data_IF_210122401932
#
_entry.id   IF_210122401932
#
_cell.length_a   1.000
_cell.length_b   1.000
_cell.length_c   1.000
_cell.angle_alpha   90.00
_cell.angle_beta   90.00
_cell.angle_gamma   90.00
#
_symmetry.space_group_name_H-M   'P 1'
#
loop_
_entity.id
_entity.type
_entity.pdbx_description
1 polymer ?
#
# COMPACT_ATOMS: atom_id res chain seq x y z
N UNK A 1 -66.61 -2.87 -28.54
CA UNK A 1 -65.62 -2.19 -27.85
C UNK A 1 -64.72 -3.59 -27.54
N UNK A 2 -63.57 -2.89 -28.41
CA UNK A 2 -61.95 -3.64 -28.74
C UNK A 2 -61.34 -3.75 -27.63
N UNK A 3 -60.89 -4.61 -26.47
CA UNK A 3 -59.72 -4.18 -25.66
C UNK A 3 -58.20 -4.84 -26.31
N UNK A 4 -57.49 -3.80 -26.53
CA UNK A 4 -56.37 -4.04 -26.72
C UNK A 4 -55.57 -4.29 -25.75
N UNK A 5 -54.64 -5.56 -25.52
CA UNK A 5 -53.80 -5.82 -24.26
C UNK A 5 -52.60 -5.85 -24.64
N UNK A 6 -52.13 -4.62 -23.92
CA UNK A 6 -50.39 -4.21 -24.64
C UNK A 6 -49.58 -4.79 -23.38
N UNK A 7 -49.22 -6.14 -23.76
CA UNK A 7 -47.53 -6.73 -23.04
C UNK A 7 -46.49 -5.71 -23.05
N UNK A 8 -46.09 -4.93 -21.89
CA UNK A 8 -45.01 -4.53 -21.76
C UNK A 8 -43.74 -5.42 -21.22
N UNK A 9 -42.95 -5.84 -22.10
CA UNK A 9 -41.80 -6.41 -21.87
C UNK A 9 -41.32 -5.39 -20.55
N UNK A 10 -41.20 -5.76 -19.42
CA UNK A 10 -40.29 -5.12 -18.21
C UNK A 10 -39.16 -5.42 -18.58
N UNK A 11 -37.96 -4.75 -19.12
CA UNK A 11 -36.36 -5.23 -18.61
C UNK A 11 -36.26 -4.98 -17.60
N UNK A 12 -35.61 -5.64 -16.87
CA UNK A 12 -34.80 -5.69 -15.15
C UNK A 12 -33.35 -5.39 -15.80
N UNK A 13 -33.24 -4.19 -15.47
CA UNK A 13 -32.16 -3.41 -15.44
C UNK A 13 -31.21 -4.13 -14.26
N UNK A 14 -30.77 -5.04 -14.26
CA UNK A 14 -29.74 -6.15 -13.22
C UNK A 14 -28.75 -4.61 -13.16
N UNK A 15 -28.72 -3.70 -11.99
CA UNK A 15 -28.10 -3.26 -11.31
C UNK A 15 -27.24 -4.84 -10.36
N UNK A 16 -26.19 -4.69 -11.33
CA UNK A 16 -24.94 -5.61 -10.17
C UNK A 16 -24.77 -5.04 -9.26
N UNK A 17 -25.40 -5.48 -8.01
CA UNK A 17 -25.20 -5.42 -6.34
C UNK A 17 -23.80 -5.85 -5.96
N UNK A 18 -23.59 -5.27 -4.95
CA UNK A 18 -22.99 -6.19 -3.78
C UNK A 18 -23.14 -7.05 -3.78
N UNK A 19 -22.53 -7.85 -3.45
CA UNK A 19 -22.13 -9.17 -2.67
C UNK A 19 -23.11 -9.11 -1.20
N UNK A 20 -24.43 -10.39 -1.09
CA UNK A 20 -24.52 -10.31 0.01
C UNK A 20 -24.42 -10.31 0.99
N UNK A 21 -24.73 -9.78 2.39
CA UNK A 21 -24.36 -9.29 3.64
C UNK A 21 -22.88 -8.57 3.86
N UNK A 22 -21.90 -8.24 2.26
CA UNK A 22 -20.89 -7.71 2.34
C UNK A 22 -20.73 -6.01 2.68
N UNK A 23 -20.04 -5.38 3.18
CA UNK A 23 -19.62 -3.66 3.41
C UNK A 23 -18.43 -3.37 3.24
N UNK A 24 -18.01 -2.40 3.19
CA UNK A 24 -16.85 -1.79 2.96
C UNK A 24 -16.16 -1.74 4.33
N UNK A 25 -15.25 -0.95 4.32
CA UNK A 25 -14.32 -0.87 5.44
C UNK A 25 -14.32 0.57 5.54
N UNK A 26 -14.43 1.17 6.47
CA UNK A 26 -14.28 2.41 7.17
C UNK A 26 -13.13 3.48 7.43
N UNK A 27 -12.19 2.25 7.08
CA UNK A 27 -10.82 2.84 7.17
C UNK A 27 -10.16 3.18 5.67
N UNK A 28 -11.16 2.90 4.88
CA UNK A 28 -10.74 3.05 3.26
C UNK A 28 -12.14 3.74 2.40
N UNK A 29 -12.36 4.67 1.86
CA UNK A 29 -13.59 5.27 1.09
C UNK A 29 -13.26 4.02 -0.26
N UNK A 30 -14.55 3.43 -0.80
CA UNK A 30 -14.75 2.70 -1.72
C UNK A 30 -14.65 4.00 -2.64
N UNK A 31 -14.47 3.38 -3.88
CA UNK A 31 -14.50 4.13 -5.30
C UNK A 31 -15.80 3.94 -5.93
N UNK A 32 -16.26 5.44 -6.48
CA UNK A 32 -17.48 5.52 -7.07
C UNK A 32 -18.06 4.38 -8.11
N UNK A 33 -18.84 3.85 -8.03
CA UNK A 33 -19.08 2.80 -8.56
C UNK A 33 -18.66 0.82 -8.73
N UNK A 34 -17.61 1.30 -7.73
CA UNK A 34 -16.57 0.21 -7.84
C UNK A 34 -17.90 -1.13 -6.94
N UNK A 35 -17.49 -2.30 -7.07
CA UNK A 35 -18.80 -3.21 -6.78
C UNK A 35 -17.67 -4.25 -5.53
N UNK A 36 -18.43 -4.87 -4.52
CA UNK A 36 -18.17 -5.94 -3.71
C UNK A 36 -18.12 -7.35 -4.18
N UNK A 37 -17.47 -7.83 -4.49
CA UNK A 37 -17.18 -9.52 -5.35
C UNK A 37 -16.83 -9.82 -4.51
N UNK A 38 -15.97 -10.21 -3.39
CA UNK A 38 -15.63 -11.43 -2.36
C UNK A 38 -15.76 -10.45 -1.09
N UNK A 39 -15.58 -10.92 0.02
CA UNK A 39 -15.90 -10.13 1.15
C UNK A 39 -15.69 -11.58 2.72
N UNK A 40 -15.09 -11.16 3.20
CA UNK A 40 -14.78 -12.32 4.55
C UNK A 40 -14.48 -10.97 5.55
N UNK A 41 -15.52 -11.65 6.24
CA UNK A 41 -15.86 -10.82 7.57
C UNK A 41 -14.53 -11.19 8.57
N UNK A 42 -14.57 -10.59 9.72
CA UNK A 42 -13.60 -10.47 11.15
C UNK A 42 -13.44 -11.88 11.38
N UNK A 43 -12.46 -12.18 11.08
CA UNK A 43 -11.97 -13.82 11.99
C UNK A 43 -10.63 -13.70 12.62
N UNK A 44 -10.40 -14.05 13.57
CA UNK A 44 -8.97 -14.63 13.92
C UNK A 44 -8.39 -15.66 13.24
N UNK A 45 -6.86 -15.13 13.05
CA UNK A 45 -6.25 -15.83 12.20
C UNK A 45 -4.82 -15.50 12.80
N UNK A 46 -3.54 -16.17 11.81
CA UNK A 46 -2.22 -16.06 11.78
C UNK A 46 -2.22 -15.65 10.41
N UNK A 47 -1.47 -13.81 10.41
CA UNK A 47 -1.36 -13.52 9.13
C UNK A 47 0.27 -13.06 8.69
N UNK A 48 0.62 -13.45 7.67
CA UNK A 48 1.98 -13.15 7.10
C UNK A 48 1.77 -12.26 5.70
N UNK A 49 2.32 -11.40 6.16
CA UNK A 49 2.35 -9.93 5.09
C UNK A 49 4.30 -10.50 4.74
N UNK A 50 4.04 -10.54 3.33
CA UNK A 50 5.30 -10.10 2.69
C UNK A 50 5.87 -8.69 2.11
N UNK A 51 7.08 -8.45 2.77
CA UNK A 51 8.14 -7.60 2.63
C UNK A 51 9.28 -7.40 1.48
N UNK A 52 9.05 -8.23 0.22
CA UNK A 52 10.01 -8.31 -0.43
C UNK A 52 9.04 -8.64 -1.68
N UNK A 53 9.68 -8.93 -2.53
CA UNK A 53 9.24 -9.57 -4.04
C UNK A 53 9.01 -11.15 -3.51
N UNK A 54 8.11 -11.82 -3.95
CA UNK A 54 7.50 -13.26 -3.72
C UNK A 54 7.64 -14.00 -4.93
N UNK A 55 8.22 -15.29 -5.13
CA UNK A 55 9.10 -16.04 -5.84
C UNK A 55 8.59 -17.61 -4.93
N UNK A 56 8.32 -18.81 -6.23
CA UNK A 56 8.34 -19.89 -5.76
C UNK A 56 9.40 -20.15 -5.69
N UNK A 57 9.99 -21.50 -4.47
CA UNK A 57 11.29 -22.14 -4.79
C UNK A 57 10.63 -23.47 -4.40
N UNK A 58 11.10 -24.28 -4.86
CA UNK A 58 10.94 -26.14 -4.80
C UNK A 58 9.78 -26.27 -3.93
N UNK A 59 8.86 -25.57 -4.30
CA UNK A 59 7.52 -25.40 -3.85
C UNK A 59 7.06 -24.39 -2.94
N UNK A 60 7.67 -23.72 -2.17
CA UNK A 60 7.74 -22.41 -1.26
C UNK A 60 7.71 -21.36 -1.47
N UNK A 61 6.86 -20.49 -0.94
CA UNK A 61 7.20 -19.04 -1.22
C UNK A 61 8.54 -18.89 -0.37
N UNK A 62 8.60 -17.75 -1.23
CA UNK A 62 10.50 -17.18 -0.53
C UNK A 62 9.98 -15.42 -1.19
N UNK A 63 10.27 -14.88 -0.11
CA UNK A 63 10.34 -13.49 0.26
C UNK A 63 11.17 -12.79 0.62
N UNK A 64 12.18 -11.96 0.81
CA UNK A 64 13.20 -11.10 1.70
C UNK A 64 12.25 -10.07 3.38
N UNK A 65 11.76 -10.44 4.06
CA UNK A 65 11.09 -10.10 5.10
C UNK A 65 9.95 -10.15 5.02
N UNK A 66 9.25 -10.00 6.16
CA UNK A 66 7.70 -10.03 6.38
C UNK A 66 7.40 -9.77 8.03
N UNK A 67 6.07 -8.88 7.65
CA UNK A 67 5.08 -9.37 8.67
C UNK A 67 4.21 -9.88 9.38
N UNK A 68 4.51 -11.26 10.35
CA UNK A 68 3.52 -11.84 11.02
C UNK A 68 2.84 -11.68 12.75
N UNK A 69 1.55 -11.77 12.23
CA UNK A 69 1.04 -11.76 13.85
C UNK A 69 0.08 -12.55 13.50
N UNK A 70 -1.42 -13.08 15.20
CA UNK A 70 -2.45 -13.42 14.99
C UNK A 70 -3.04 -12.01 15.77
N UNK A 71 -4.18 -12.17 15.21
CA UNK A 71 -5.37 -11.03 14.84
C UNK A 71 -6.41 -11.33 14.41
N UNK A 72 -7.15 -10.01 14.24
CA UNK A 72 -8.98 -10.24 13.33
C UNK A 72 -8.66 -9.81 11.79
N UNK A 73 -9.02 -10.48 10.96
CA UNK A 73 -8.70 -10.29 9.70
C UNK A 73 -9.90 -10.02 8.73
N UNK A 74 -10.40 -8.50 8.65
CA UNK A 74 -11.39 -8.27 7.55
C UNK A 74 -10.65 -8.46 6.46
N UNK A 75 -11.68 -8.62 5.12
CA UNK A 75 -10.73 -8.63 3.82
C UNK A 75 -12.62 -7.93 2.39
N UNK A 76 -12.16 -7.11 2.06
CA UNK A 76 -13.11 -6.60 0.83
C UNK A 76 -12.70 -6.80 -0.59
N UNK A 77 -12.60 -7.20 -1.28
CA UNK A 77 -12.70 -6.90 -2.56
C UNK A 77 -13.29 -6.48 -3.65
N UNK A 78 -13.42 -5.69 -4.04
CA UNK A 78 -13.62 -5.02 -5.17
C UNK A 78 -13.40 -4.86 -6.78
N UNK A 79 -14.55 -5.33 -7.39
CA UNK A 79 -14.21 -5.06 -8.84
C UNK A 79 -14.53 -3.56 -9.47
N UNK A 80 -13.33 -3.14 -10.19
CA UNK A 80 -13.58 -1.31 -9.91
C UNK A 80 -14.98 -1.25 -11.64
N UNK A 81 -15.46 -0.21 -11.67
CA UNK A 81 -15.95 -0.07 -13.19
C UNK A 81 -15.11 0.24 -14.23
N UNK A 82 -15.01 0.15 -15.74
CA UNK A 82 -14.39 0.05 -17.01
C UNK A 82 -13.62 1.48 -16.90
N UNK A 83 -14.13 2.22 -16.81
CA UNK A 83 -13.73 3.75 -15.88
C UNK A 83 -12.26 4.22 -15.50
N UNK A 84 -12.34 2.94 -14.35
CA UNK A 84 -11.30 3.10 -13.20
C UNK A 84 -10.38 2.06 -13.74
N UNK A 85 -8.92 2.45 -13.70
CA UNK A 85 -7.74 1.70 -13.70
C UNK A 85 -7.54 1.20 -12.11
N UNK A 86 -6.93 -0.05 -12.22
CA UNK A 86 -6.16 -0.52 -10.66
C UNK A 86 -5.73 0.37 -10.22
N UNK A 87 -4.33 0.95 -10.83
CA UNK A 87 -3.57 2.46 -10.25
C UNK A 87 -4.28 3.31 -9.56
N UNK A 88 -5.35 3.86 -10.43
CA UNK A 88 -5.86 5.00 -9.81
C UNK A 88 -6.81 4.71 -8.51
N UNK A 89 -7.64 3.22 -8.54
CA UNK A 89 -7.55 2.67 -7.36
C UNK A 89 -6.71 2.56 -6.23
N UNK A 90 -5.80 1.98 -6.35
CA UNK A 90 -4.78 1.68 -5.70
C UNK A 90 -4.10 3.41 -4.83
N UNK A 91 -3.73 4.47 -5.85
CA UNK A 91 -3.15 5.51 -5.52
C UNK A 91 -4.42 6.00 -4.58
N UNK A 92 -5.69 5.93 -4.57
CA UNK A 92 -6.66 7.01 -3.90
C UNK A 92 -6.60 6.07 -2.70
N UNK A 93 -6.84 4.79 -2.72
CA UNK A 93 -6.91 4.23 -1.30
C UNK A 93 -5.49 3.83 -0.81
N UNK A 94 -4.32 4.48 -0.98
CA UNK A 94 -3.03 4.91 0.00
C UNK A 94 -3.35 6.31 0.24
N UNK A 95 -3.20 6.95 -0.68
CA UNK A 95 -3.39 8.27 -0.35
C UNK A 95 -4.44 8.41 0.74
N UNK A 96 -6.00 8.43 1.23
CA UNK A 96 -6.78 8.09 2.36
C UNK A 96 -6.34 7.62 3.21
N UNK A 97 -5.19 6.22 2.94
CA UNK A 97 -4.72 5.97 4.25
C UNK A 97 -3.15 6.91 5.18
N UNK A 98 -2.94 7.29 3.84
CA UNK A 98 -1.76 8.43 4.64
C UNK A 98 -2.55 9.38 5.31
N UNK A 99 -3.19 9.91 4.17
CA UNK A 99 -3.72 11.51 5.12
C UNK A 99 -4.71 10.90 6.58
N UNK A 100 -4.81 9.69 6.72
CA UNK A 100 -5.08 9.25 7.95
C UNK A 100 -4.05 8.74 8.98
N UNK A 101 -2.61 9.49 8.53
CA UNK A 101 -1.06 8.83 9.45
C UNK A 101 -0.81 7.80 9.38
N UNK A 102 -1.26 7.24 8.07
CA UNK A 102 -0.55 5.66 7.94
C UNK A 102 0.76 5.68 7.45
N UNK A 103 1.62 4.89 7.67
CA UNK A 103 3.30 4.61 7.56
C UNK A 103 3.34 3.78 6.73
N UNK A 104 4.06 2.96 5.19
CA UNK A 104 4.08 2.22 4.32
C UNK A 104 5.34 1.65 5.05
N UNK A 105 5.20 0.42 4.87
CA UNK A 105 6.18 -0.20 5.34
C UNK A 105 6.57 -1.16 4.11
N UNK A 106 5.65 -1.71 3.20
CA UNK A 106 6.27 -2.45 2.01
C UNK A 106 5.35 -1.58 0.91
N UNK A 107 6.01 -1.45 -0.19
CA UNK A 107 5.81 -1.35 -1.80
C UNK A 107 5.87 -1.68 -3.05
N UNK A 108 5.51 -2.30 -3.14
CA UNK A 108 5.78 -3.11 -4.99
C UNK A 108 4.87 -2.79 -6.05
N UNK A 109 5.44 -2.62 -6.96
CA UNK A 109 4.64 -2.47 -8.25
C UNK A 109 5.02 -3.09 -9.88
N UNK A 110 3.90 -3.87 -10.66
CA UNK A 110 4.30 -3.95 -11.71
C UNK A 110 5.16 -5.59 -10.98
N UNK A 111 6.83 -5.55 -12.01
CA UNK A 111 7.13 -7.37 -11.64
C UNK A 111 8.11 -6.98 -10.83
N UNK A 112 8.33 -5.95 -9.92
CA UNK A 112 9.30 -5.99 -8.60
C UNK A 112 8.23 -6.33 -7.40
N UNK A 113 6.79 -6.96 -7.62
CA UNK A 113 6.10 -7.71 -6.89
C UNK A 113 6.42 -9.21 -6.83
N UNK A 114 6.84 -9.57 -8.17
CA UNK A 114 7.19 -11.09 -8.23
C UNK A 114 6.02 -11.40 -9.13
N UNK A 115 5.14 -12.43 -9.12
CA UNK A 115 4.28 -13.23 -9.72
C UNK A 115 3.18 -12.62 -9.13
N UNK A 116 2.41 -12.63 -10.29
CA UNK A 116 0.82 -12.24 -8.79
C UNK A 116 -0.31 -13.17 -8.99
N UNK A 117 -0.23 -14.52 -9.99
CA UNK A 117 -0.22 -16.00 -9.47
C UNK A 117 -0.13 -16.34 -7.95
N UNK A 118 1.09 -15.85 -7.17
CA UNK A 118 1.38 -16.08 -5.96
C UNK A 118 0.91 -15.18 -4.87
N UNK A 119 0.34 -14.20 -4.72
CA UNK A 119 -0.32 -13.07 -4.58
C UNK A 119 -1.78 -13.47 -4.37
N UNK A 120 -2.13 -13.88 -5.52
CA UNK A 120 -3.72 -14.47 -5.53
C UNK A 120 -3.85 -15.51 -5.01
N UNK A 121 -3.30 -16.78 -5.04
CA UNK A 121 -3.33 -18.05 -4.63
C UNK A 121 -2.51 -18.58 -3.38
N UNK A 122 -1.54 -17.78 -3.04
CA UNK A 122 -0.58 -18.42 -1.63
C UNK A 122 -0.56 -17.06 -0.57
N UNK A 123 -0.87 -15.64 -0.83
CA UNK A 123 -1.11 -14.39 0.26
C UNK A 123 -2.40 -14.00 0.51
N UNK A 124 -3.08 -14.10 -0.79
CA UNK A 124 -4.63 -13.84 -0.30
C UNK A 124 -5.69 -15.02 -0.55
N UNK A 125 -5.32 -15.71 -1.37
CA UNK A 125 -6.16 -17.02 -1.06
C UNK A 125 -7.59 -16.64 -2.19
N UNK A 126 -7.32 -15.70 -3.24
CA UNK A 126 -8.74 -14.95 -3.91
C UNK A 126 -8.21 -14.97 -5.68
N UNK A 127 -8.52 -16.40 -6.14
CA UNK A 127 -8.17 -15.92 -7.71
C UNK A 127 -8.73 -15.34 -8.89
N UNK A 128 -9.41 -14.30 -8.00
CA UNK A 128 -9.96 -13.02 -8.59
C UNK A 128 -8.81 -11.99 -8.64
N UNK A 129 -7.65 -12.06 -8.14
CA UNK A 129 -7.13 -11.68 -8.09
C UNK A 129 -5.54 -12.13 -8.81
N UNK A 130 -5.94 -12.96 -9.67
CA UNK A 130 -4.64 -12.99 -10.70
C UNK A 130 -4.94 -12.54 -12.01
N UNK A 131 -4.05 -11.84 -12.56
CA UNK A 131 -3.85 -10.72 -13.47
C UNK A 131 -2.38 -11.00 -13.64
N UNK A 132 -2.25 -9.61 -14.80
CA UNK A 132 -0.79 -9.50 -15.62
C UNK A 132 0.20 -8.75 -14.50
N UNK A 133 1.16 -9.44 -14.47
CA UNK A 133 2.72 -9.31 -13.65
C UNK A 133 3.00 -7.86 -13.44
N UNK A 134 2.98 -7.21 -14.93
CA UNK A 134 3.11 -5.69 -15.13
C UNK A 134 2.22 -4.74 -14.68
N UNK A 135 0.66 -5.51 -14.44
CA UNK A 135 -0.32 -4.63 -13.91
C UNK A 135 -0.66 -4.89 -12.47
N UNK A 136 -0.19 -5.04 -11.24
CA UNK A 136 -0.36 -4.96 -10.00
C UNK A 136 0.26 -4.14 -9.08
N UNK A 137 -0.28 -4.19 -7.91
CA UNK A 137 0.60 -3.36 -7.34
C UNK A 137 0.12 -3.46 -6.32
N UNK A 138 1.46 -3.92 -4.43
CA UNK A 138 0.83 -3.94 -3.53
C UNK A 138 1.51 -3.58 -2.48
N UNK A 139 0.93 -2.88 -1.90
CA UNK A 139 1.30 -1.82 -0.33
C UNK A 139 0.78 -2.89 0.96
N UNK A 140 1.63 -2.70 2.00
CA UNK A 140 1.46 -3.13 3.48
C UNK A 140 1.94 -1.74 4.36
N UNK A 141 0.63 -1.39 5.18
CA UNK A 141 0.75 -0.42 5.64
C UNK A 141 0.36 -0.14 7.06
N UNK A 142 0.98 0.17 7.84
CA UNK A 142 0.86 0.37 9.69
C UNK A 142 -0.13 1.76 9.95
N UNK A 143 -1.20 1.47 10.63
CA UNK A 143 -2.02 3.16 11.02
C UNK A 143 -1.33 3.80 12.06
N UNK A 144 -1.54 4.90 11.99
CA UNK A 144 -1.04 5.81 13.04
C UNK A 144 -1.73 5.58 14.42
N UNK A 145 -1.25 5.81 15.45
CA UNK A 145 -2.48 6.21 16.90
C UNK A 145 -3.56 6.62 16.66
N UNK A 146 -4.33 6.64 17.13
CA UNK A 146 -4.53 5.04 18.26
C UNK A 146 -4.63 3.91 17.96
N UNK A 147 -4.35 3.57 16.35
CA UNK A 147 -4.87 2.08 15.55
C UNK A 147 -3.30 1.59 15.56
N UNK A 148 -2.68 1.87 16.01
CA UNK A 148 -1.51 1.41 15.97
C UNK A 148 -0.46 -0.38 15.82
N UNK A 149 -1.58 -1.25 16.19
CA UNK A 149 -1.85 -1.96 16.09
C UNK A 149 -2.62 -2.94 15.30
N UNK A 150 -2.87 -2.24 13.98
CA UNK A 150 -3.27 -2.27 12.61
C UNK A 150 -2.90 -2.34 11.54
N UNK A 151 -2.76 -2.94 10.82
CA UNK A 151 -2.07 -3.21 9.48
C UNK A 151 -3.07 -2.79 8.64
N UNK A 152 -2.44 -2.53 7.27
CA UNK A 152 -3.71 -2.62 6.01
C UNK A 152 -3.01 -3.16 4.55
N UNK A 153 -3.22 -4.09 4.35
CA UNK A 153 -2.47 -4.57 2.86
C UNK A 153 -4.07 -3.88 1.76
N UNK A 154 -3.33 -3.12 0.95
CA UNK A 154 -3.70 -2.90 -0.24
C UNK A 154 -3.17 -3.72 -1.39
N UNK A 155 -4.03 -5.05 -2.34
CA UNK A 155 -3.48 -5.57 -3.48
C UNK A 155 -4.12 -4.59 -4.67
N UNK A 156 -3.93 -4.49 -5.79
CA UNK A 156 -4.65 -3.77 -6.76
C UNK A 156 -4.28 -4.71 -8.56
N UNK A 157 -5.24 -5.09 -9.24
CA UNK A 157 -4.35 -5.95 -10.11
C UNK A 157 -5.27 -5.53 -11.19
N UNK A 158 -5.07 -5.75 -12.62
CA UNK A 158 -5.61 -5.87 -13.61
C UNK A 158 -5.68 -6.89 -14.20
N UNK A 159 -6.93 -7.81 -14.67
CA UNK A 159 -6.55 -9.30 -15.45
C UNK A 159 -6.48 -9.47 -16.85
N UNK A 160 -6.00 -10.04 -17.53
CA UNK A 160 -6.45 -10.49 -19.35
C UNK A 160 -7.36 -9.99 -19.97
N UNK A 161 -8.45 -10.00 -19.01
CA UNK A 161 -9.73 -9.33 -19.75
C UNK A 161 -10.45 -8.32 -19.19
N UNK A 162 -9.48 -7.46 -18.92
CA UNK A 162 -8.90 -6.27 -18.50
C UNK A 162 -10.34 -5.37 -17.27
N UNK A 163 -10.33 -6.38 -16.56
CA UNK A 163 -11.61 -6.33 -15.51
C UNK A 163 -10.29 -6.39 -14.43
N UNK A 164 -10.45 -4.78 -13.89
CA UNK A 164 -9.81 -4.31 -12.56
C UNK A 164 -10.19 -4.56 -11.09
N UNK A 165 -9.47 -4.88 -10.28
CA UNK A 165 -9.95 -4.79 -8.73
C UNK A 165 -8.72 -3.89 -7.44
N UNK A 166 -9.13 -3.59 -6.68
CA UNK A 166 -8.80 -3.62 -5.69
C UNK A 166 -8.99 -4.68 -4.35
N UNK A 167 -8.44 -5.33 -3.66
CA UNK A 167 -8.31 -5.83 -2.60
C UNK A 167 -7.69 -5.02 -1.51
N UNK A 168 -8.56 -5.27 -0.26
CA UNK A 168 -7.94 -4.45 1.35
C UNK A 168 -8.10 -5.40 2.29
N UNK A 169 -7.06 -6.05 3.27
CA UNK A 169 -7.23 -6.67 3.78
C UNK A 169 -6.99 -5.34 5.00
N UNK A 170 -8.25 -5.17 6.54
CA UNK A 170 -7.68 -4.68 7.28
C UNK A 170 -7.58 -6.08 8.58
N UNK A 171 -6.10 -5.93 9.50
CA UNK A 171 -5.73 -6.60 10.14
C UNK A 171 -5.71 -6.17 11.96
N UNK A 172 -6.23 -5.97 12.60
CA UNK A 172 -5.76 -5.24 13.89
C UNK A 172 -5.63 -6.98 14.84
N UNK A 173 -4.00 -6.43 15.20
CA UNK A 173 -2.93 -7.33 15.84
C UNK A 173 -3.77 -7.68 17.61
N UNK A 174 -3.89 -8.81 18.06
CA UNK A 174 -4.10 -9.50 19.38
C UNK A 174 -3.17 -9.12 20.29
N UNK A 175 -1.98 -8.62 19.94
CA UNK A 175 -1.02 -8.31 20.86
C UNK A 175 0.29 -7.02 20.00
N UNK A 176 0.48 -6.18 20.98
CA UNK A 176 1.42 -4.88 19.79
C UNK A 176 2.58 -5.43 18.74
N UNK A 177 2.43 -4.82 17.86
CA UNK A 177 3.22 -5.23 16.34
C UNK A 177 4.83 -4.41 17.12
N UNK A 178 5.09 -4.23 17.82
CA UNK A 178 6.92 -3.77 17.89
C UNK A 178 6.86 -2.54 17.03
N UNK A 179 8.23 -2.66 16.73
CA UNK A 179 8.75 -1.36 16.26
C UNK A 179 8.42 -1.98 14.27
N UNK A 180 8.58 -1.57 13.33
CA UNK A 180 8.00 -1.93 12.55
C UNK A 180 9.08 -0.81 11.23
N UNK A 181 9.85 -1.59 10.25
CA UNK A 181 10.74 -0.07 10.04
C UNK A 181 9.99 -0.56 8.03
N UNK A 182 9.66 0.23 7.36
CA UNK A 182 9.69 -0.01 6.20
C UNK A 182 10.68 0.03 5.22
N UNK A 183 11.03 -0.70 4.02
CA UNK A 183 11.81 -0.94 3.21
C UNK A 183 12.33 0.29 2.26
N UNK A 184 14.01 0.28 2.33
CA UNK A 184 14.45 1.00 1.03
C UNK A 184 14.20 1.58 0.18
N UNK A 185 13.66 0.30 -0.60
CA UNK A 185 12.96 1.09 -1.85
C UNK A 185 11.54 1.35 -1.51
N UNK A 186 10.49 0.67 -0.31
CA UNK A 186 9.16 1.74 -0.19
C UNK A 186 9.85 3.39 -0.02
N UNK A 187 10.58 3.62 0.89
CA UNK A 187 10.80 4.74 1.26
C UNK A 187 11.86 5.41 -0.37
N UNK A 188 12.38 5.01 -0.89
CA UNK A 188 12.65 5.63 -2.33
C UNK A 188 11.11 6.28 -3.34
N UNK A 189 10.54 5.26 -3.50
CA UNK A 189 9.31 4.78 -4.26
C UNK A 189 8.31 6.17 -3.75
N UNK A 190 7.53 5.61 -2.12
CA UNK A 190 7.43 6.91 -1.49
C UNK A 190 7.55 8.64 -2.17
N UNK A 191 8.87 8.46 -1.83
CA UNK A 191 9.63 9.84 -2.45
C UNK A 191 9.66 10.49 -3.91
N UNK A 192 9.71 9.47 -4.70
CA UNK A 192 9.62 9.49 -6.04
C UNK A 192 7.83 10.06 -6.51
N UNK A 193 6.90 9.56 -6.03
CA UNK A 193 5.40 9.15 -6.20
C UNK A 193 4.93 10.42 -5.33
N UNK A 194 5.32 11.17 -4.10
CA UNK A 194 4.68 12.24 -3.62
C UNK A 194 5.72 13.56 -3.74
N UNK A 195 7.11 13.20 -3.84
CA UNK A 195 7.70 14.37 -4.40
C UNK A 195 8.61 14.37 -3.05
N UNK A 196 8.20 13.89 -1.71
CA UNK A 196 8.58 14.10 -0.41
C UNK A 196 8.21 13.31 0.34
N UNK A 197 8.99 13.03 1.80
CA UNK A 197 9.04 12.32 2.87
C UNK A 197 8.85 12.80 4.09
N UNK A 198 7.55 12.88 4.79
CA UNK A 198 7.52 13.08 5.81
C UNK A 198 7.32 12.24 7.16
N UNK A 199 8.39 12.11 7.93
CA UNK A 199 8.72 10.95 9.18
C UNK A 199 8.67 12.03 10.53
N UNK A 200 7.31 12.27 10.92
CA UNK A 200 7.16 12.72 11.87
C UNK A 200 7.57 12.15 13.34
N UNK A 201 8.01 11.20 13.47
CA UNK A 201 8.80 10.56 14.43
C UNK A 201 10.23 10.54 14.83
N UNK A 202 10.82 10.94 13.54
CA UNK A 202 12.17 11.44 13.44
C UNK A 202 12.45 12.52 13.70
N UNK A 203 12.29 12.91 15.20
CA UNK A 203 12.43 14.30 15.40
C UNK A 203 13.66 14.84 16.23
N UNK A 204 14.37 13.44 16.54
CA UNK A 204 15.45 13.47 17.52
C UNK A 204 16.64 13.19 16.53
N UNK A 205 17.84 13.17 17.31
CA UNK A 205 19.37 12.47 16.92
C UNK A 205 18.66 11.40 16.03
N UNK A 206 20.10 11.31 14.76
CA UNK A 206 18.92 10.22 13.44
C UNK A 206 19.68 8.84 14.56
N UNK A 207 18.49 8.05 14.15
CA UNK A 207 19.06 6.62 14.74
C UNK A 207 19.38 5.86 13.43
N UNK A 208 20.18 5.08 13.82
CA UNK A 208 21.27 3.88 12.38
C UNK A 208 20.50 3.41 11.59
N UNK A 209 19.24 2.93 12.54
CA UNK A 209 18.37 2.27 11.62
C UNK A 209 18.00 2.66 10.28
N UNK A 210 17.28 3.87 10.86
CA UNK A 210 17.01 4.91 9.78
C UNK A 210 17.78 5.63 8.71
N UNK A 211 18.58 6.01 9.39
CA UNK A 211 20.15 6.29 8.16
C UNK A 211 20.63 5.26 7.34
N UNK A 212 20.73 4.12 8.08
CA UNK A 212 20.51 2.79 7.16
C UNK A 212 19.56 3.32 5.90
N UNK A 213 18.11 2.51 6.29
CA UNK A 213 16.97 2.55 5.57
C UNK A 213 17.28 3.83 4.48
N UNK A 214 16.90 5.17 4.64
CA UNK A 214 17.16 6.14 3.71
C UNK A 214 18.50 6.17 3.20
N UNK A 215 19.54 6.09 3.55
CA UNK A 215 21.00 6.08 2.98
C UNK A 215 20.89 5.40 2.45
N UNK A 216 20.74 4.15 1.96
CA UNK A 216 20.52 2.91 0.53
C UNK A 216 19.40 2.81 -0.09
N UNK A 217 18.45 3.67 0.04
CA UNK A 217 17.31 3.75 -0.57
C UNK A 217 17.61 5.19 -1.93
N UNK A 218 17.84 6.43 -1.06
CA UNK A 218 18.81 7.42 -1.70
C UNK A 218 19.79 6.65 -3.16
N UNK A 219 20.51 5.93 -2.77
CA UNK A 219 21.48 5.36 -3.52
C UNK A 219 21.15 4.51 -4.40
N UNK A 220 19.71 3.84 -4.61
CA UNK A 220 19.27 3.35 -5.75
C UNK A 220 18.50 4.08 -6.81
N UNK A 221 18.68 5.71 -6.59
CA UNK A 221 18.57 6.32 -7.10
C UNK A 221 19.45 7.36 -7.13
N UNK A 222 20.76 7.43 -7.81
CA UNK A 222 21.75 8.74 -7.38
C UNK A 222 21.66 10.71 -8.43
N UNK A 223 20.78 9.98 -8.98
CA UNK A 223 20.20 11.02 -9.61
C UNK A 223 19.27 12.03 -8.65
N UNK A 224 18.49 11.88 -7.76
CA UNK A 224 18.01 12.59 -7.06
C UNK A 224 18.75 13.75 -6.41
N UNK A 225 18.37 14.84 -6.63
CA UNK A 225 18.64 16.11 -5.58
C UNK A 225 18.03 16.47 -4.38
N UNK A 226 18.02 16.62 -3.45
CA UNK A 226 17.39 16.57 -2.38
C UNK A 226 17.30 17.60 -1.25
N UNK A 227 16.29 18.16 -0.83
CA UNK A 227 16.43 18.88 0.50
C UNK A 227 15.83 18.68 1.98
N UNK A 228 16.72 18.30 2.82
CA UNK A 228 16.87 17.75 4.09
C UNK A 228 16.27 18.70 5.36
N UNK A 229 14.98 18.77 6.06
CA UNK A 229 14.12 19.74 7.13
C UNK A 229 13.79 19.51 8.00
N UNK A 230 13.92 19.68 8.96
CA UNK A 230 13.47 19.45 10.11
C UNK A 230 14.73 20.34 11.51
N UNK A 231 14.51 20.21 12.56
CA UNK A 231 14.70 20.46 14.11
C UNK A 231 15.64 20.19 13.47
N UNK A 232 16.94 18.43 13.42
CA UNK A 232 17.55 18.32 13.47
C UNK A 232 18.49 18.04 11.93
N UNK A 233 18.11 18.49 10.64
CA UNK A 233 18.13 18.77 9.46
C UNK A 233 19.87 18.50 9.61
N UNK A 234 20.67 19.27 9.88
CA UNK A 234 22.42 18.92 9.96
C UNK A 234 22.97 17.91 10.61
N UNK A 235 22.10 17.63 11.14
CA UNK A 235 22.56 16.10 11.79
C UNK A 235 21.85 14.93 10.96
N UNK A 236 21.33 14.98 10.31
CA UNK A 236 20.69 14.31 9.19
C UNK A 236 21.30 14.16 8.41
N UNK A 237 21.72 15.55 7.93
CA UNK A 237 22.44 15.52 6.20
C UNK A 237 23.58 14.66 6.33
N UNK A 238 24.35 14.94 7.80
CA UNK A 238 25.82 14.74 7.95
C UNK A 238 25.38 13.25 7.94
N UNK A 239 24.65 12.28 8.81
CA UNK A 239 24.99 11.03 9.43
C UNK A 239 24.43 10.51 7.70
N UNK A 240 23.73 11.04 6.74
CA UNK A 240 23.41 10.25 5.61
C UNK A 240 24.49 9.97 4.94
N UNK A 241 25.15 11.73 4.58
CA UNK A 241 26.88 11.63 4.08
C UNK A 241 27.86 10.36 4.33
N UNK A 242 27.59 10.38 6.07
CA UNK A 242 28.60 9.72 6.67
C UNK A 242 28.21 8.04 6.80
N UNK A 243 27.01 8.10 5.85
CA UNK A 243 26.46 6.43 5.00
C UNK A 243 26.63 6.56 3.66
N UNK A 244 27.64 7.23 3.13
CA UNK A 244 27.78 7.38 1.56
C UNK A 244 26.75 7.87 0.86
N UNK A 245 26.00 8.67 1.04
CA UNK A 245 24.95 9.57 0.40
C UNK A 245 26.08 11.07 -0.54
N UNK A 246 26.10 11.01 -1.87
CA UNK A 246 26.99 12.39 -2.14
C UNK A 246 26.13 13.83 -1.55
N UNK A 247 27.49 14.08 -0.98
CA UNK A 247 27.13 15.63 -0.44
C UNK A 247 26.38 16.81 -0.83
N UNK A 248 27.04 16.47 -2.23
CA UNK A 248 26.59 17.24 -3.61
C UNK A 248 24.88 17.47 -3.91
N UNK A 249 24.00 16.14 -3.16
CA UNK A 249 22.67 15.67 -3.77
C UNK A 249 21.85 16.38 -2.68
N UNK A 250 22.01 16.69 -1.59
CA UNK A 250 21.84 17.25 -0.22
C UNK A 250 21.97 18.68 0.20
N UNK A 251 20.98 19.40 0.01
CA UNK A 251 20.78 20.63 0.47
C UNK A 251 20.00 20.38 2.66
N UNK A 252 20.24 21.56 2.97
CA UNK A 252 19.33 21.68 3.96
C UNK A 252 18.80 22.36 4.39
N UNK A 253 17.13 22.49 3.99
CA UNK A 253 16.35 23.53 4.34
C UNK A 253 15.75 23.88 5.74
N UNK A 254 14.21 24.07 5.76
CA UNK A 254 13.67 24.42 6.83
C UNK A 254 14.09 23.45 8.46
N UNK A 255 14.49 24.80 9.46
CA UNK A 255 15.13 24.14 10.51
C UNK A 255 13.72 23.76 11.68
N UNK A 256 12.71 24.19 11.48
CA UNK A 256 11.45 24.29 12.03
C UNK A 256 10.42 22.87 11.23
N UNK A 257 9.63 22.79 12.15
CA UNK A 257 8.56 21.48 11.55
C UNK A 257 9.21 20.37 12.42
N UNK A 258 7.71 19.14 12.16
CA UNK A 258 7.60 17.89 13.06
C UNK A 258 8.55 16.64 12.41
N UNK A 259 9.28 16.29 13.43
CA UNK A 259 10.24 15.18 12.39
C UNK A 259 11.34 15.63 11.51
N UNK A 260 11.60 14.47 10.47
CA UNK A 260 12.71 14.48 9.18
C UNK A 260 11.87 15.07 8.16
N UNK A 261 11.73 15.88 7.25
CA UNK A 261 11.45 15.90 6.29
C UNK A 261 12.17 16.15 4.75
N UNK A 262 11.82 15.41 3.91
CA UNK A 262 13.13 15.30 2.86
C UNK A 262 12.36 15.26 1.47
N UNK A 263 12.67 16.34 0.81
CA UNK A 263 11.72 17.04 -0.64
C UNK A 263 12.74 16.60 -1.42
N UNK A 264 12.20 16.42 -2.87
CA UNK A 264 13.06 16.37 -4.04
C UNK A 264 13.15 17.87 -4.19
N UNK A 265 14.63 18.18 -5.49
CA UNK A 265 14.43 19.98 -5.69
C UNK A 265 14.23 19.67 -6.48
N UNK A 266 13.34 20.36 -7.69
CA UNK A 266 12.86 20.36 -8.63
C UNK A 266 13.73 21.45 -9.96
#
# INVERSE_FOLDING_TARGET
MCAVIFSGLFSSVLSAADLEDSRDLDIVPRLADAEIVDFRPAAELERVYPMGSIRKISGQLRFDGQVSARGNLTSVTYQLPAEHTSDDAFTAAREALQQQGAELLFWCQARDCGESSLWANEVFGNAKLFGADDRQAYLLLRMAEPRSDTLVALYSITRGNRRAYLHVEQFEAAAPLGELLPTSATLLRQLKSTGKLELPRLAGEPQEAWVTLISRGLNLDSSLRLIVSGVSAGAWRDALIGKGVRAARLETGALDGKGLKIEVIR
#
